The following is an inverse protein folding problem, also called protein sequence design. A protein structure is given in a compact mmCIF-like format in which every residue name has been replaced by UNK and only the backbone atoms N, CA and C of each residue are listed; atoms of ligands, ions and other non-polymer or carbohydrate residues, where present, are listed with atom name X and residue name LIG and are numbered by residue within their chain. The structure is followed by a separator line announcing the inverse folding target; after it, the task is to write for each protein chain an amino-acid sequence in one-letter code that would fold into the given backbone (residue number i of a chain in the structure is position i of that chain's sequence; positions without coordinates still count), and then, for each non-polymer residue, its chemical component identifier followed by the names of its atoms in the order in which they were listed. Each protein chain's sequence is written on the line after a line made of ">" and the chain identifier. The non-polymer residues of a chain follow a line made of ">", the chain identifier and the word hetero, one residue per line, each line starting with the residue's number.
data_IF_450705381300
#
_entry.id   IF_450705381300
#
_cell.length_a   1.000
_cell.length_b   1.000
_cell.length_c   1.000
_cell.angle_alpha   90.00
_cell.angle_beta   90.00
_cell.angle_gamma   90.00
#
_symmetry.space_group_name_H-M   'P 1'
#
loop_
_entity.id
_entity.type
_entity.pdbx_description
1 polymer ?
#
# COMPACT_ATOMS: atom_id res chain seq x y z
N UNK A 1 45.93 -36.71 6.53
CA UNK A 1 45.03 -35.73 7.55
C UNK A 1 44.18 -34.92 6.75
N UNK A 2 42.46 -35.17 7.11
CA UNK A 2 41.47 -34.55 7.05
C UNK A 2 40.04 -34.79 5.57
N UNK A 3 40.03 -36.08 5.86
CA UNK A 3 38.65 -36.69 6.11
C UNK A 3 37.47 -36.27 5.17
N UNK A 4 37.35 -37.08 4.34
CA UNK A 4 36.12 -37.74 3.61
C UNK A 4 35.06 -37.39 4.33
N UNK A 5 33.52 -36.63 3.54
CA UNK A 5 32.05 -37.23 3.97
C UNK A 5 31.39 -36.36 3.00
N UNK A 6 31.17 -37.07 2.06
CA UNK A 6 29.74 -36.23 1.60
C UNK A 6 28.72 -37.20 1.32
N UNK A 7 28.01 -37.29 1.78
CA UNK A 7 27.04 -38.28 2.48
C UNK A 7 25.72 -38.05 1.66
N UNK A 8 24.82 -38.53 0.62
CA UNK A 8 23.90 -38.62 -0.12
C UNK A 8 22.65 -39.56 0.68
N UNK A 9 21.84 -38.79 0.94
CA UNK A 9 20.19 -39.36 1.18
C UNK A 9 19.24 -38.58 0.73
N UNK A 10 18.80 -38.29 -0.30
CA UNK A 10 17.31 -38.84 -0.65
C UNK A 10 16.37 -38.46 0.03
N UNK A 11 15.16 -38.17 -1.06
CA UNK A 11 13.98 -37.81 -0.96
C UNK A 11 12.98 -38.92 -0.54
N UNK A 12 11.51 -37.31 -0.01
CA UNK A 12 10.44 -38.15 0.40
C UNK A 12 10.20 -37.49 2.00
N UNK A 13 9.48 -36.90 1.71
CA UNK A 13 8.60 -36.08 2.89
C UNK A 13 7.17 -35.54 2.02
N UNK A 14 6.40 -36.39 1.32
CA UNK A 14 4.81 -36.42 1.00
C UNK A 14 4.13 -35.92 1.99
N UNK A 15 3.86 -34.39 1.93
CA UNK A 15 2.05 -34.61 1.34
C UNK A 15 1.40 -34.51 2.34
N UNK A 16 1.33 -34.68 3.82
CA UNK A 16 0.76 -35.08 4.84
C UNK A 16 0.30 -33.96 5.87
N UNK A 17 1.37 -33.17 5.83
CA UNK A 17 1.64 -31.41 6.89
C UNK A 17 0.46 -30.39 6.59
N UNK A 18 -0.24 -30.61 4.67
CA UNK A 18 -0.89 -29.50 4.96
C UNK A 18 -2.28 -29.46 5.35
N UNK A 19 -3.08 -30.64 5.72
CA UNK A 19 -4.41 -30.85 5.90
C UNK A 19 -4.57 -29.71 7.28
N UNK A 20 -3.96 -30.98 8.37
CA UNK A 20 -4.11 -31.04 9.88
C UNK A 20 -3.77 -29.55 10.10
N UNK A 21 -2.66 -28.61 9.88
CA UNK A 21 -3.09 -27.05 10.37
C UNK A 21 -3.96 -26.01 9.25
N UNK A 22 -4.97 -26.57 9.05
CA UNK A 22 -5.84 -25.97 8.55
C UNK A 22 -6.99 -26.14 9.49
N UNK A 23 -7.12 -26.79 10.58
CA UNK A 23 -8.35 -27.16 11.28
C UNK A 23 -7.79 -26.22 13.03
N UNK A 24 -6.87 -25.90 13.31
CA UNK A 24 -6.39 -25.29 15.01
C UNK A 24 -7.01 -23.71 14.82
N UNK A 25 -7.19 -22.91 13.68
CA UNK A 25 -8.09 -21.66 13.64
C UNK A 25 -9.37 -21.78 14.88
N UNK A 26 -9.44 -21.60 16.26
CA UNK A 26 -10.76 -21.45 17.17
C UNK A 26 -10.92 -20.21 16.40
N UNK A 27 -11.94 -20.28 15.24
CA UNK A 27 -12.48 -18.95 14.56
C UNK A 27 -13.00 -17.91 15.51
N UNK A 28 -12.12 -17.31 16.13
CA UNK A 28 -13.02 -16.06 17.18
C UNK A 28 -14.35 -15.12 16.73
N UNK A 29 -15.70 -15.61 16.99
CA UNK A 29 -16.47 -14.76 15.97
C UNK A 29 -16.51 -13.71 16.73
N UNK A 30 -16.89 -12.60 15.49
CA UNK A 30 -16.91 -11.22 15.42
C UNK A 30 -18.30 -11.30 15.28
N UNK A 31 -18.81 -10.48 17.07
CA UNK A 31 -19.84 -10.49 17.23
C UNK A 31 -20.03 -8.79 17.53
N UNK A 32 -20.85 -8.41 15.85
CA UNK A 32 -21.39 -7.14 16.33
C UNK A 32 -22.23 -6.28 17.22
N UNK A 33 -21.93 -6.15 18.36
CA UNK A 33 -22.77 -5.44 19.63
C UNK A 33 -22.76 -4.00 19.33
N UNK A 34 -21.81 -3.09 18.56
CA UNK A 34 -22.27 -2.27 18.39
C UNK A 34 -22.81 -1.53 17.22
N UNK A 35 -22.94 -2.08 16.00
CA UNK A 35 -24.40 -1.89 15.13
C UNK A 35 -25.74 -2.18 15.47
N UNK A 36 -25.62 -3.74 16.69
CA UNK A 36 -26.97 -3.94 16.79
C UNK A 36 -27.80 -3.14 17.83
N UNK A 37 -26.56 -2.13 18.76
CA UNK A 37 -27.06 -1.40 19.67
C UNK A 37 -26.94 -0.23 19.18
N UNK A 38 -26.72 0.30 18.03
CA UNK A 38 -26.25 1.77 17.53
C UNK A 38 -25.18 2.30 18.43
N UNK A 39 -24.11 2.00 19.11
CA UNK A 39 -22.80 2.50 19.44
C UNK A 39 -21.97 2.85 18.67
N UNK A 40 -21.21 3.75 19.19
CA UNK A 40 -20.31 4.46 18.02
C UNK A 40 -18.87 4.21 19.37
N UNK A 41 -18.94 2.76 19.26
CA UNK A 41 -17.20 3.40 20.21
C UNK A 41 -15.90 3.32 19.11
N UNK A 42 -16.24 2.90 18.20
CA UNK A 42 -14.66 2.94 17.55
C UNK A 42 -14.30 2.95 15.80
N UNK A 43 -15.99 3.33 15.28
CA UNK A 43 -16.39 3.47 13.97
C UNK A 43 -15.46 4.87 13.75
N UNK A 44 -15.21 5.83 14.80
CA UNK A 44 -14.73 7.00 14.43
C UNK A 44 -13.54 7.43 13.94
N UNK A 45 -12.75 6.13 14.48
CA UNK A 45 -11.54 6.54 14.23
C UNK A 45 -11.13 5.12 13.13
N UNK A 46 -11.77 4.38 12.04
CA UNK A 46 -11.77 2.98 11.61
C UNK A 46 -11.16 3.81 9.92
N UNK A 47 -11.63 5.28 9.95
CA UNK A 47 -11.42 5.89 8.53
C UNK A 47 -10.97 7.29 8.86
N UNK A 48 -9.74 7.05 7.18
CA UNK A 48 -9.13 8.86 7.00
C UNK A 48 -10.04 9.76 6.92
N UNK A 49 -11.18 9.37 6.11
CA UNK A 49 -12.11 9.97 5.76
C UNK A 49 -13.54 9.89 6.36
N UNK A 50 -13.16 9.72 8.13
CA UNK A 50 -14.32 10.00 8.93
C UNK A 50 -14.29 11.50 9.07
N UNK A 51 -15.25 12.19 9.67
CA UNK A 51 -15.24 13.45 10.21
C UNK A 51 -14.48 13.95 11.29
N UNK A 52 -13.46 14.83 11.23
CA UNK A 52 -12.03 14.77 11.83
C UNK A 52 -12.03 16.08 12.52
N UNK A 53 -12.01 16.53 13.32
CA UNK A 53 -11.75 17.76 13.97
C UNK A 53 -11.58 18.89 13.19
N UNK A 54 -12.07 20.13 13.19
CA UNK A 54 -11.96 21.42 12.34
C UNK A 54 -11.96 21.04 10.64
N UNK A 55 -12.86 19.44 10.20
CA UNK A 55 -12.77 19.27 8.79
C UNK A 55 -11.73 19.13 8.62
N UNK A 56 -10.27 18.70 8.60
CA UNK A 56 -8.88 18.44 8.27
C UNK A 56 -9.17 17.33 7.50
N UNK A 57 -8.94 17.58 6.44
CA UNK A 57 -8.84 16.03 5.16
C UNK A 57 -7.46 15.72 5.56
N UNK A 58 -7.43 13.91 5.29
CA UNK A 58 -6.10 13.12 5.50
C UNK A 58 -5.62 13.64 4.12
N UNK A 59 -4.42 13.25 4.00
CA UNK A 59 -3.80 13.65 2.43
C UNK A 59 -4.14 12.88 1.00
N UNK A 60 -4.83 11.64 1.88
CA UNK A 60 -5.06 10.22 0.69
C UNK A 60 -6.65 10.52 1.01
N UNK A 61 -7.34 11.19 1.68
CA UNK A 61 -9.18 11.27 1.52
C UNK A 61 -9.74 10.65 0.44
N UNK A 62 -9.00 12.01 -0.79
CA UNK A 62 -10.14 11.61 -2.04
C UNK A 62 -10.32 10.53 -2.45
N UNK A 63 -8.49 9.56 -2.55
CA UNK A 63 -8.79 7.87 -3.31
C UNK A 63 -9.71 6.94 -1.84
N UNK A 64 -9.54 7.28 -0.87
CA UNK A 64 -9.88 6.19 0.49
C UNK A 64 -11.75 6.26 0.37
N UNK A 65 -11.87 7.48 0.50
CA UNK A 65 -13.26 7.49 -0.10
C UNK A 65 -13.91 6.75 -1.33
N UNK A 66 -13.36 7.27 -2.63
CA UNK A 66 -13.78 7.16 -3.60
C UNK A 66 -14.26 5.62 -3.68
N UNK A 67 -12.54 4.85 -3.02
CA UNK A 67 -12.31 3.59 -3.00
C UNK A 67 -13.56 2.65 -1.58
N UNK A 68 -14.02 3.18 -1.01
CA UNK A 68 -14.94 2.79 0.06
C UNK A 68 -16.18 3.38 -0.73
N UNK A 69 -16.45 4.18 -1.54
CA UNK A 69 -17.80 4.28 -2.50
C UNK A 69 -18.09 3.42 -2.84
N UNK A 70 -16.98 2.57 -3.81
CA UNK A 70 -16.70 1.84 -5.02
C UNK A 70 -17.22 0.15 -3.96
N UNK A 71 -16.47 0.43 -3.21
CA UNK A 71 -16.50 -1.36 -2.34
C UNK A 71 -17.75 -1.55 -1.30
N UNK A 72 -18.38 -0.62 -0.96
CA UNK A 72 -20.10 -0.69 -0.08
C UNK A 72 -20.73 -0.96 -1.20
N UNK A 73 -21.15 -2.01 0.44
CA UNK A 73 -21.98 -3.57 -0.07
C UNK A 73 -22.19 -4.67 -1.43
N UNK A 74 -20.77 -4.58 -2.02
CA UNK A 74 -20.43 -5.28 -3.20
C UNK A 74 -19.51 -6.48 -2.47
N UNK A 75 -19.47 -6.97 -1.62
CA UNK A 75 -18.68 -7.62 -0.32
C UNK A 75 -17.10 -7.74 -0.50
N UNK A 76 -16.44 -8.20 0.26
CA UNK A 76 -14.39 -7.96 -0.15
C UNK A 76 -14.21 -8.69 -1.61
N UNK A 77 -14.61 -10.05 -1.56
CA UNK A 77 -14.44 -10.95 -2.36
C UNK A 77 -14.88 -9.97 -3.72
N UNK A 78 -15.59 -9.69 -4.18
CA UNK A 78 -15.91 -9.03 -5.72
C UNK A 78 -14.72 -7.51 -5.28
N UNK A 79 -15.15 -7.03 -4.29
CA UNK A 79 -14.47 -5.19 -4.28
C UNK A 79 -12.97 -5.62 -4.59
N UNK A 80 -12.12 -6.80 -4.45
CA UNK A 80 -11.11 -6.91 -4.84
C UNK A 80 -10.75 -6.81 -6.57
N UNK A 81 -12.07 -7.30 -7.13
CA UNK A 81 -11.61 -7.51 -9.12
C UNK A 81 -12.00 -5.68 -10.01
N UNK A 82 -13.52 -5.57 -8.73
CA UNK A 82 -14.29 -4.55 -9.50
C UNK A 82 -13.58 -3.04 -8.93
N UNK A 83 -13.23 -3.18 -8.02
CA UNK A 83 -12.73 -2.03 -7.28
C UNK A 83 -10.99 -1.61 -6.98
N UNK A 84 -10.62 -2.40 -8.19
CA UNK A 84 -9.15 -2.64 -7.69
C UNK A 84 -8.40 -1.17 -8.32
N UNK A 85 -8.77 -0.60 -9.28
CA UNK A 85 -8.19 1.11 -9.58
C UNK A 85 -8.48 1.61 -8.87
N UNK A 86 -9.56 1.88 -7.82
CA UNK A 86 -9.77 2.70 -6.72
C UNK A 86 -8.57 2.51 -5.54
N UNK A 87 -8.51 1.00 -5.57
CA UNK A 87 -7.86 0.96 -4.45
C UNK A 87 -6.13 0.78 -4.74
N UNK A 88 -5.92 0.81 -5.83
CA UNK A 88 -4.56 0.61 -6.50
C UNK A 88 -3.79 2.26 -6.67
N UNK A 89 -5.08 3.40 -6.83
CA UNK A 89 -4.89 4.79 -6.40
C UNK A 89 -4.65 5.03 -5.14
N UNK A 90 -5.19 4.42 -4.46
CA UNK A 90 -5.54 4.52 -2.82
C UNK A 90 -3.84 4.42 -2.36
N UNK A 91 -3.52 3.28 -2.93
CA UNK A 91 -2.43 2.16 -2.52
C UNK A 91 -1.16 3.14 -2.69
N UNK A 92 -1.26 3.97 -3.93
CA UNK A 92 -0.39 4.51 -4.49
C UNK A 92 -0.08 6.27 -3.98
N UNK A 93 -1.28 6.52 -3.02
CA UNK A 93 -1.65 8.14 -2.59
C UNK A 93 -0.59 7.42 -1.42
N UNK A 94 -1.00 6.39 -0.44
CA UNK A 94 -0.17 6.28 0.60
C UNK A 94 1.45 5.84 0.52
N UNK A 95 1.78 5.14 -0.08
CA UNK A 95 3.21 4.67 -0.57
C UNK A 95 4.00 5.27 -1.44
N UNK A 96 3.13 6.23 -2.50
CA UNK A 96 4.10 7.15 -3.76
C UNK A 96 5.01 6.48 -4.28
N UNK A 97 4.85 4.86 -4.60
CA UNK A 97 5.93 4.20 -5.38
C UNK A 97 6.18 4.39 -6.37
N UNK A 98 5.44 4.84 -7.03
CA UNK A 98 5.38 5.02 -8.76
C UNK A 98 5.75 6.32 -8.42
N UNK A 99 5.39 7.17 -7.97
CA UNK A 99 5.82 8.49 -8.29
C UNK A 99 7.23 8.64 -7.69
N UNK A 100 7.77 7.87 -6.67
CA UNK A 100 9.20 8.04 -6.40
C UNK A 100 9.81 7.58 -7.41
N UNK A 101 9.70 6.63 -7.81
CA UNK A 101 9.91 5.65 -9.37
C UNK A 101 10.69 6.36 -10.25
N UNK A 102 9.29 7.42 -10.28
CA UNK A 102 9.38 8.54 -11.77
C UNK A 102 10.46 9.42 -11.40
N UNK A 103 10.37 10.32 -10.13
CA UNK A 103 10.81 10.98 -9.84
C UNK A 103 13.12 10.50 -9.77
N UNK A 104 12.95 8.76 -9.72
CA UNK A 104 14.40 8.47 -9.65
C UNK A 104 14.73 8.50 -11.19
N UNK A 105 14.24 8.11 -11.87
CA UNK A 105 14.12 7.74 -13.47
C UNK A 105 14.88 9.48 -14.27
N UNK A 106 14.01 10.07 -13.69
CA UNK A 106 14.19 11.47 -14.57
C UNK A 106 15.09 12.29 -13.83
N UNK A 107 15.75 12.20 -12.76
CA UNK A 107 16.97 12.73 -12.07
C UNK A 107 18.36 11.63 -12.54
N UNK A 108 17.99 10.46 -12.70
CA UNK A 108 18.93 9.81 -13.13
C UNK A 108 19.18 10.33 -14.84
N UNK A 109 18.41 10.39 -15.70
CA UNK A 109 18.55 11.43 -16.55
C UNK A 109 18.67 12.57 -16.93
N UNK A 110 18.79 13.20 -16.04
CA UNK A 110 18.78 14.36 -15.54
C UNK A 110 20.43 14.47 -15.84
N UNK A 111 20.95 13.86 -14.88
CA UNK A 111 22.39 13.97 -14.28
C UNK A 111 23.29 13.32 -15.36
N UNK A 112 22.57 12.42 -16.20
CA UNK A 112 23.30 11.32 -17.12
C UNK A 112 23.66 13.24 -18.51
N UNK A 113 22.34 13.77 -18.91
CA UNK A 113 22.96 14.59 -20.04
C UNK A 113 23.26 15.88 -19.21
N UNK A 114 23.64 16.41 -18.20
CA UNK A 114 24.25 17.32 -17.36
C UNK A 114 25.84 16.69 -17.54
N UNK A 115 26.12 15.58 -17.07
CA UNK A 115 27.75 14.71 -17.49
C UNK A 115 27.88 15.03 -19.39
N UNK A 116 26.81 14.79 -20.07
CA UNK A 116 27.13 14.94 -21.65
C UNK A 116 27.10 16.48 -21.85
N UNK A 117 27.13 17.37 -21.26
CA UNK A 117 26.97 18.51 -21.56
C UNK A 117 25.29 19.20 -22.43
N UNK A 118 24.82 18.48 -22.23
CA UNK A 118 23.42 18.83 -23.33
C UNK A 118 22.46 19.02 -22.48
N UNK A 119 22.68 19.42 -21.10
CA UNK A 119 21.38 20.12 -20.83
C UNK A 119 22.03 20.80 -19.68
N UNK A 120 21.40 21.98 -19.59
CA UNK A 120 21.49 23.17 -18.25
C UNK A 120 20.49 23.02 -17.61
N UNK A 121 20.64 23.00 -16.63
CA UNK A 121 19.41 23.53 -15.37
C UNK A 121 18.94 25.24 -15.95
N UNK A 122 17.64 25.41 -15.63
CA UNK A 122 17.08 27.10 -15.86
C UNK A 122 17.16 27.95 -14.43
N UNK A 123 17.33 28.66 -14.80
CA UNK A 123 18.09 29.90 -13.20
C UNK A 123 16.57 29.60 -12.08
N UNK A 124 15.59 29.09 -12.03
CA UNK A 124 14.36 29.09 -11.34
C UNK A 124 14.73 27.52 -10.26
N UNK A 125 15.18 26.77 -10.85
CA UNK A 125 15.90 25.44 -10.41
C UNK A 125 17.55 26.02 -9.44
N UNK A 126 18.28 27.05 -9.59
CA UNK A 126 19.22 27.30 -9.10
C UNK A 126 19.01 28.76 -8.26
N UNK A 127 17.49 28.96 -7.58
CA UNK A 127 17.16 29.98 -6.56
C UNK A 127 17.46 31.33 -7.03
N UNK A 128 17.47 31.33 -8.37
CA UNK A 128 18.27 33.06 -8.91
C UNK A 128 16.57 33.51 -8.99
N UNK A 129 15.50 33.41 -8.86
CA UNK A 129 14.03 33.83 -9.14
C UNK A 129 13.78 34.58 -8.15
N UNK A 130 12.69 35.57 -8.32
CA UNK A 130 12.45 36.34 -7.21
C UNK A 130 10.84 34.62 -6.78
N UNK A 131 10.60 34.42 -5.27
CA UNK A 131 9.81 33.62 -4.80
C UNK A 131 8.42 34.13 -5.42
N UNK A 132 7.94 33.00 -5.53
CA UNK A 132 6.25 33.81 -5.79
C UNK A 132 5.69 33.42 -4.34
N UNK A 133 4.69 34.58 -3.85
CA UNK A 133 4.51 34.43 -2.48
C UNK A 133 3.22 33.46 -2.34
#
# INVERSE_FOLDING_TARGET
>A
MNTEEGHQIQDGFTGEVSSELRQIGKSMPFFDVQKRLGLNLDHWMTIQSAEQPHKIPGRCHAFEKEWIECAHGIGGTRAEKECKIEFDDFIECLLRQKTMKRLSDIRRQRDKLIKEGKYTPPPHHLGKEDPRP
#
